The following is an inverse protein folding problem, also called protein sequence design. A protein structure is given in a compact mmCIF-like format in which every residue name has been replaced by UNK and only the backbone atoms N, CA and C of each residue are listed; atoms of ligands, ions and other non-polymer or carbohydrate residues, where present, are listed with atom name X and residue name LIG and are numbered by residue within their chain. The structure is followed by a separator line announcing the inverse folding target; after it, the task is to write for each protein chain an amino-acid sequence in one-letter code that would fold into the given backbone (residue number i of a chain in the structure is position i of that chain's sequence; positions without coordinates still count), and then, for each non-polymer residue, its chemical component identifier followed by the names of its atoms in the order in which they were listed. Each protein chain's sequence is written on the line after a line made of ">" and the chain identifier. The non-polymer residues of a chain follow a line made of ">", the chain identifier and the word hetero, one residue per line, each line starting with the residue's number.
data_IF_797342482005
#
_entry.id   IF_797342482005
#
_cell.length_a   1.000
_cell.length_b   1.000
_cell.length_c   1.000
_cell.angle_alpha   90.00
_cell.angle_beta   90.00
_cell.angle_gamma   90.00
#
_symmetry.space_group_name_H-M   'P 1'
#
loop_
_entity.id
_entity.type
_entity.pdbx_description
1 polymer ?
#
# COMPACT_ATOMS: atom_id res chain seq x y z
N UNK A 1 -0.07 -2.89 30.01
CA UNK A 1 0.84 -1.28 30.10
C UNK A 1 -0.40 -0.74 29.23
N UNK A 2 -0.60 0.33 28.77
CA UNK A 2 -1.73 1.12 27.82
C UNK A 2 -0.30 1.93 27.35
N UNK A 3 -0.62 1.47 25.67
CA UNK A 3 0.21 3.11 24.85
C UNK A 3 -0.79 3.71 24.05
N UNK A 4 -0.54 4.68 24.75
CA UNK A 4 -1.19 5.89 24.24
C UNK A 4 -0.72 6.29 22.33
N UNK A 5 -1.70 6.37 21.11
CA UNK A 5 -0.61 6.34 20.21
C UNK A 5 -1.04 7.68 19.73
N UNK A 6 -1.72 8.91 20.39
CA UNK A 6 -2.17 10.12 20.03
C UNK A 6 -3.32 10.96 20.79
N UNK A 7 -3.08 11.99 21.49
CA UNK A 7 -3.86 12.28 21.97
C UNK A 7 -4.13 14.06 21.63
N UNK A 8 -5.04 14.23 20.41
CA UNK A 8 -5.03 15.47 20.23
C UNK A 8 -6.31 15.90 20.45
N UNK A 9 -5.97 17.19 21.23
CA UNK A 9 -7.16 17.95 21.78
C UNK A 9 -6.90 19.34 21.43
N UNK A 10 -8.07 19.58 20.59
CA UNK A 10 -7.97 21.03 19.83
C UNK A 10 -8.80 22.14 21.26
N UNK A 11 -8.20 23.33 20.89
CA UNK A 11 -9.05 24.82 21.55
C UNK A 11 -10.02 25.21 21.79
N UNK A 12 -11.08 23.78 21.31
CA UNK A 12 -12.58 23.92 21.35
C UNK A 12 -12.85 22.56 22.43
N UNK A 13 -11.94 21.79 22.95
CA UNK A 13 -11.72 20.98 23.95
C UNK A 13 -12.38 19.70 23.41
N UNK A 14 -12.11 19.17 22.05
CA UNK A 14 -12.04 18.37 21.36
C UNK A 14 -11.55 17.44 21.51
N UNK A 15 -11.42 15.79 21.85
CA UNK A 15 -10.06 14.93 21.90
C UNK A 15 -10.82 13.79 20.84
N UNK A 16 -9.22 13.17 20.44
CA UNK A 16 -9.17 12.18 19.78
C UNK A 16 -8.16 11.40 20.25
N UNK A 17 -8.51 9.81 20.51
CA UNK A 17 -7.06 9.11 21.08
C UNK A 17 -7.56 7.85 20.56
N UNK A 18 -6.69 7.26 19.48
CA UNK A 18 -6.78 5.82 19.54
C UNK A 18 -5.64 4.89 21.03
N UNK A 19 -6.04 4.16 21.39
CA UNK A 19 -5.39 3.11 22.21
C UNK A 19 -5.33 1.44 22.29
N UNK A 20 -4.29 0.77 22.60
CA UNK A 20 -4.31 -0.74 22.61
C UNK A 20 -4.12 -1.06 24.36
N UNK A 21 -5.60 -2.06 24.25
CA UNK A 21 -5.90 -2.98 25.70
C UNK A 21 -5.78 -4.25 25.23
N UNK A 22 -5.71 -4.94 26.45
CA UNK A 22 -5.23 -6.25 26.55
C UNK A 22 -6.61 -6.54 27.80
N UNK A 23 -7.37 -7.62 27.20
CA UNK A 23 -8.79 -7.69 27.65
C UNK A 23 -8.08 -9.42 28.61
N UNK A 24 -8.83 -9.41 29.62
CA UNK A 24 -8.86 -10.44 30.88
C UNK A 24 -8.46 -11.72 30.25
N UNK A 25 -9.04 -11.71 28.88
CA UNK A 25 -8.07 -13.28 28.44
C UNK A 25 -7.29 -13.32 27.76
N UNK A 26 -6.66 -11.77 27.45
CA UNK A 26 -5.16 -11.76 26.95
C UNK A 26 -5.42 -11.24 25.63
N UNK A 27 -6.65 -11.20 24.63
CA UNK A 27 -6.90 -10.58 23.90
C UNK A 27 -6.35 -9.18 23.57
N UNK A 28 -5.96 -8.32 22.43
CA UNK A 28 -5.35 -7.32 22.62
C UNK A 28 -6.99 -6.83 21.40
N UNK A 29 -7.10 -5.36 21.96
CA UNK A 29 -7.90 -4.56 21.33
C UNK A 29 -7.72 -3.33 21.31
N UNK A 30 -8.28 -2.66 20.13
CA UNK A 30 -7.64 -1.42 19.64
C UNK A 30 -9.33 -0.24 19.66
N UNK A 31 -9.09 0.55 20.62
CA UNK A 31 -10.48 1.53 20.80
C UNK A 31 -9.82 2.71 20.56
N UNK A 32 -10.90 3.32 19.77
CA UNK A 32 -10.61 4.90 19.22
C UNK A 32 -12.30 5.33 20.51
N UNK A 33 -11.50 6.68 20.99
CA UNK A 33 -11.99 7.77 22.06
C UNK A 33 -11.99 8.50 21.72
N UNK A 34 -13.43 9.16 21.38
CA UNK A 34 -14.14 10.85 20.73
C UNK A 34 -14.81 11.45 21.27
N UNK A 35 -14.32 12.79 22.09
CA UNK A 35 -15.19 14.09 22.63
C UNK A 35 -14.61 14.93 22.82
N UNK A 36 -15.56 15.40 23.40
CA UNK A 36 -15.75 17.60 23.47
C UNK A 36 -16.00 17.56 25.18
N UNK A 37 -14.89 17.97 25.46
CA UNK A 37 -14.98 18.75 26.97
C UNK A 37 -16.22 20.34 26.98
N UNK A 38 -17.10 20.26 27.45
CA UNK A 38 -17.79 21.67 27.27
C UNK A 38 -17.44 22.61 29.17
N UNK A 39 -16.75 23.57 28.66
CA UNK A 39 -16.58 24.76 30.10
C UNK A 39 -17.52 25.70 30.59
N UNK A 40 -17.63 25.88 31.71
CA UNK A 40 -18.20 27.26 32.06
C UNK A 40 -17.68 28.87 31.42
N UNK A 41 -18.50 29.43 32.22
CA UNK A 41 -17.68 30.89 31.80
C UNK A 41 -16.55 31.36 32.86
N UNK A 42 -15.88 30.71 33.55
CA UNK A 42 -15.05 30.97 34.10
C UNK A 42 -13.77 29.75 33.89
N UNK A 43 -13.99 29.13 32.57
CA UNK A 43 -12.87 27.87 32.00
C UNK A 43 -13.33 26.55 32.78
N UNK A 44 -13.90 26.16 33.73
CA UNK A 44 -14.01 25.00 33.97
C UNK A 44 -14.78 23.77 33.45
N UNK A 45 -14.19 23.01 32.91
CA UNK A 45 -14.84 21.75 32.43
C UNK A 45 -16.00 21.41 33.51
N UNK A 46 -17.25 21.39 32.95
CA UNK A 46 -18.95 20.96 33.46
C UNK A 46 -19.29 20.02 32.78
N UNK A 47 -18.82 19.87 31.64
CA UNK A 47 -19.54 17.96 30.94
C UNK A 47 -18.37 17.96 30.10
N UNK A 48 -18.24 16.34 29.80
CA UNK A 48 -17.33 15.43 29.02
C UNK A 48 -18.74 15.07 27.96
N UNK A 49 -18.73 14.54 26.40
CA UNK A 49 -19.49 13.95 26.04
C UNK A 49 -18.33 13.37 24.87
N UNK A 50 -18.64 11.98 24.95
CA UNK A 50 -17.86 10.96 23.80
C UNK A 50 -18.62 10.04 23.82
N UNK A 51 -17.47 9.02 22.88
CA UNK A 51 -18.04 7.99 22.63
C UNK A 51 -16.91 6.87 22.20
N UNK A 52 -16.38 5.54 23.14
CA UNK A 52 -15.66 4.53 22.41
C UNK A 52 -15.94 3.67 21.55
N UNK A 53 -15.33 3.47 20.52
CA UNK A 53 -15.29 2.68 19.48
C UNK A 53 -14.52 1.66 19.48
N UNK A 54 -14.66 0.25 19.59
CA UNK A 54 -13.55 -0.49 19.15
C UNK A 54 -13.39 -0.93 17.96
N UNK A 55 -12.23 -0.40 17.66
CA UNK A 55 -11.19 -0.67 16.20
C UNK A 55 -11.16 -1.65 15.85
N UNK A 56 -10.76 -3.15 16.54
CA UNK A 56 -9.71 -3.63 16.58
C UNK A 56 -9.84 -4.43 15.12
N UNK A 57 -11.09 -4.73 14.55
CA UNK A 57 -11.32 -5.46 13.37
C UNK A 57 -10.93 -4.85 11.89
N UNK A 58 -10.76 -3.11 12.24
CA UNK A 58 -10.76 -1.87 10.91
C UNK A 58 -8.93 -2.13 11.25
N UNK A 59 -8.56 -2.22 12.48
CA UNK A 59 -7.25 -2.17 12.34
C UNK A 59 -6.09 -4.08 11.69
N UNK A 60 -7.04 -4.62 12.09
CA UNK A 60 -6.57 -5.77 11.57
C UNK A 60 -6.53 -5.73 10.44
N UNK A 61 -7.69 -5.70 9.49
CA UNK A 61 -8.14 -5.65 8.15
C UNK A 61 -6.94 -4.78 7.12
N UNK A 62 -6.73 -3.48 7.95
CA UNK A 62 -5.80 -2.84 7.84
C UNK A 62 -4.38 -3.27 6.92
N UNK A 63 -3.64 -4.06 8.64
CA UNK A 63 -2.63 -4.43 8.65
C UNK A 63 -2.51 -5.77 7.77
N UNK A 64 -3.39 -6.65 7.62
CA UNK A 64 -3.88 -7.49 6.39
C UNK A 64 -3.44 -7.26 5.11
N UNK A 65 -4.27 -6.36 4.87
CA UNK A 65 -3.86 -5.16 3.49
C UNK A 65 -2.52 -4.79 3.12
N UNK A 66 -1.93 -4.26 4.34
CA UNK A 66 -0.69 -3.86 4.09
C UNK A 66 0.28 -4.64 3.88
N UNK A 67 -0.19 -5.94 4.64
CA UNK A 67 0.95 -7.54 4.53
C UNK A 67 1.11 -7.86 3.29
N UNK A 68 0.13 -8.36 2.64
CA UNK A 68 -0.58 -9.06 1.52
C UNK A 68 -0.19 -7.75 0.07
N UNK A 69 0.23 -6.09 -0.01
CA UNK A 69 0.35 -5.79 -0.34
C UNK A 69 1.90 -5.52 -0.16
N UNK A 70 2.56 -5.67 0.52
CA UNK A 70 4.26 -5.95 0.64
C UNK A 70 4.33 -7.17 0.39
N UNK A 71 3.87 -8.35 0.11
CA UNK A 71 4.18 -9.81 0.05
C UNK A 71 4.07 -9.87 -1.89
N UNK A 72 2.96 -8.91 -2.40
CA UNK A 72 3.02 -8.98 -3.45
C UNK A 72 3.85 -8.15 -4.24
N UNK A 73 4.32 -7.13 -3.55
CA UNK A 73 5.34 -5.90 -3.96
C UNK A 73 6.65 -7.34 -4.37
N UNK A 74 7.04 -7.32 -3.67
CA UNK A 74 8.30 -8.27 -3.61
C UNK A 74 8.29 -9.67 -4.15
N UNK A 75 6.80 -10.15 -4.63
CA UNK A 75 7.13 -11.12 -5.85
C UNK A 75 6.88 -10.38 -7.21
N UNK A 76 6.30 -9.28 -7.55
CA UNK A 76 6.51 -8.44 -8.54
C UNK A 76 8.19 -8.28 -8.69
N UNK A 77 8.40 -7.65 -8.12
CA UNK A 77 10.24 -7.05 -8.11
C UNK A 77 11.05 -8.27 -7.94
N UNK A 78 11.01 -9.51 -7.60
CA UNK A 78 11.37 -10.87 -7.67
C UNK A 78 11.40 -11.14 -9.21
N UNK A 79 10.04 -11.02 -9.94
CA UNK A 79 9.70 -11.82 -11.40
C UNK A 79 10.52 -10.82 -12.01
N UNK A 80 9.98 -9.28 -12.00
CA UNK A 80 10.65 -8.22 -12.62
C UNK A 80 12.20 -8.51 -12.74
N UNK A 81 13.23 -8.43 -11.61
CA UNK A 81 14.72 -9.08 -12.00
C UNK A 81 14.84 -9.97 -12.32
N UNK A 82 13.97 -10.85 -12.31
CA UNK A 82 14.62 -12.62 -13.05
C UNK A 82 14.56 -12.11 -15.15
N UNK A 83 12.90 -11.15 -15.36
CA UNK A 83 12.31 -11.17 -16.48
C UNK A 83 14.29 -10.42 -16.76
N UNK A 84 14.87 -9.12 -16.20
CA UNK A 84 15.34 -8.49 -16.42
C UNK A 84 16.65 -8.85 -16.61
N UNK A 85 17.32 -10.04 -16.19
CA UNK A 85 18.33 -10.79 -16.29
C UNK A 85 18.60 -11.70 -17.14
N UNK A 86 17.67 -12.44 -17.33
CA UNK A 86 17.25 -13.55 -18.32
C UNK A 86 17.70 -13.70 -19.42
N UNK A 87 19.02 -14.25 -19.74
CA UNK A 87 19.62 -14.26 -21.29
C UNK A 87 18.56 -14.78 -22.60
N UNK A 88 17.75 -15.01 -22.60
CA UNK A 88 16.58 -14.96 -23.30
C UNK A 88 16.00 -13.70 -23.90
N UNK A 89 15.63 -13.94 -25.19
CA UNK A 89 14.39 -12.82 -25.52
C UNK A 89 13.13 -12.82 -25.23
N UNK A 90 12.33 -12.49 -24.30
CA UNK A 90 11.13 -12.53 -23.64
C UNK A 90 10.51 -11.40 -24.33
N UNK A 91 9.20 -11.47 -24.82
CA UNK A 91 8.29 -10.22 -24.80
C UNK A 91 6.98 -11.31 -24.37
N UNK A 92 6.25 -10.28 -24.13
CA UNK A 92 4.50 -10.07 -23.03
C UNK A 92 3.78 -9.44 -23.65
N UNK A 93 2.79 -9.81 -24.02
CA UNK A 93 1.55 -9.30 -24.37
C UNK A 93 0.72 -9.03 -22.84
N UNK A 94 -0.17 -7.98 -23.23
CA UNK A 94 -1.08 -7.90 -22.31
C UNK A 94 -2.42 -7.61 -22.64
N UNK A 95 -2.43 -7.81 -23.97
CA UNK A 95 -3.70 -7.52 -24.56
C UNK A 95 -3.67 -8.70 -26.00
N UNK A 96 -4.99 -9.32 -26.49
CA UNK A 96 -5.51 -10.29 -27.43
C UNK A 96 -4.60 -10.11 -28.08
N UNK A 97 -4.44 -8.67 -28.95
CA UNK A 97 -4.23 -7.95 -30.50
C UNK A 97 -2.70 -7.60 -30.79
N UNK A 98 -1.77 -7.95 -29.21
CA UNK A 98 -0.48 -7.82 -29.34
C UNK A 98 0.02 -6.64 -29.53
N UNK A 99 -0.84 -5.58 -28.94
CA UNK A 99 -0.66 -3.69 -29.29
C UNK A 99 0.65 -3.19 -28.27
N UNK A 100 0.82 -4.12 -27.25
CA UNK A 100 1.13 -3.71 -26.26
C UNK A 100 1.94 -4.85 -26.03
N UNK A 101 3.17 -4.77 -26.06
CA UNK A 101 4.25 -5.88 -25.79
C UNK A 101 5.89 -5.02 -24.73
N UNK A 102 5.70 -6.01 -23.94
CA UNK A 102 7.40 -6.09 -22.72
C UNK A 102 7.80 -6.92 -23.30
N UNK A 103 9.25 -6.23 -23.31
CA UNK A 103 10.66 -7.14 -23.81
C UNK A 103 11.45 -6.92 -22.56
N UNK A 104 12.27 -7.45 -22.52
CA UNK A 104 13.00 -7.54 -21.29
C UNK A 104 14.31 -7.11 -22.02
N UNK A 105 15.55 -6.47 -20.67
CA UNK A 105 16.85 -6.04 -21.65
C UNK A 105 17.13 -6.94 -22.65
N UNK A 106 17.62 -8.24 -22.45
CA UNK A 106 17.69 -8.90 -23.70
C UNK A 106 17.41 -9.06 -24.68
N UNK A 107 16.31 -8.75 -24.95
CA UNK A 107 15.41 -8.82 -26.33
C UNK A 107 15.40 -7.41 -26.73
N UNK A 108 15.69 -6.12 -25.90
CA UNK A 108 16.06 -4.88 -26.50
C UNK A 108 17.05 -4.77 -27.00
N UNK A 109 18.16 -5.39 -26.52
CA UNK A 109 19.36 -5.24 -27.32
C UNK A 109 19.69 -6.01 -28.30
N UNK A 110 19.27 -7.31 -28.57
CA UNK A 110 18.89 -8.29 -29.78
C UNK A 110 18.47 -7.40 -30.54
N UNK A 111 17.20 -6.86 -30.75
CA UNK A 111 16.67 -5.95 -31.61
C UNK A 111 17.05 -4.55 -31.88
N UNK A 112 17.87 -4.30 -30.88
CA UNK A 112 18.62 -2.92 -31.05
C UNK A 112 17.77 -1.67 -31.00
N UNK A 113 17.23 -1.78 -29.92
CA UNK A 113 15.81 -1.06 -29.50
C UNK A 113 16.07 -0.51 -28.19
N UNK A 114 15.55 0.39 -27.59
CA UNK A 114 15.74 1.56 -26.80
C UNK A 114 14.93 1.03 -25.43
N UNK A 115 15.89 0.95 -23.96
CA UNK A 115 15.41 0.26 -23.12
C UNK A 115 13.29 0.80 -23.00
N UNK A 116 13.13 0.06 -22.66
CA UNK A 116 11.47 0.29 -21.87
C UNK A 116 10.92 0.64 -23.41
N UNK A 117 10.80 0.78 -24.39
CA UNK A 117 9.96 1.38 -25.60
C UNK A 117 8.83 0.01 -26.10
N UNK A 118 8.09 0.23 -26.15
CA UNK A 118 6.92 0.06 -26.37
C UNK A 118 6.69 -0.66 -27.71
N UNK A 119 7.22 -1.52 -28.35
CA UNK A 119 6.84 -2.66 -29.73
C UNK A 119 5.70 -2.59 -30.01
N UNK A 120 5.38 -1.69 -30.72
CA UNK A 120 3.69 -2.05 -31.66
C UNK A 120 4.16 -3.19 -32.60
N UNK A 121 3.42 -3.88 -33.29
CA UNK A 121 3.41 -5.67 -33.96
C UNK A 121 3.98 -4.99 -35.78
N UNK A 122 4.25 -3.78 -35.71
CA UNK A 122 4.20 -3.02 -36.83
C UNK A 122 6.13 -2.26 -36.98
N UNK A 123 6.55 -2.17 -36.25
CA UNK A 123 8.02 -2.08 -35.33
C UNK A 123 9.09 -3.12 -35.63
N UNK A 124 8.37 -4.01 -35.38
CA UNK A 124 9.29 -5.45 -35.65
C UNK A 124 9.99 -5.29 -37.22
N UNK A 125 11.17 -4.78 -37.27
CA UNK A 125 12.03 -5.04 -38.26
C UNK A 125 12.92 -6.64 -38.66
N UNK A 126 12.14 -7.55 -38.74
CA UNK A 126 12.97 -9.30 -39.32
C UNK A 126 13.88 -9.20 -39.66
N UNK A 127 14.31 -7.75 -41.03
CA UNK A 127 15.30 -7.74 -41.59
C UNK A 127 16.75 -7.54 -41.46
N UNK A 128 16.92 -7.30 -40.02
CA UNK A 128 18.46 -7.44 -39.27
C UNK A 128 18.77 -8.59 -38.63
N UNK A 129 18.18 -9.40 -38.29
CA UNK A 129 18.77 -11.05 -37.91
C UNK A 129 19.68 -11.97 -38.68
N UNK A 130 19.52 -11.61 -40.10
CA UNK A 130 20.38 -12.40 -41.05
C UNK A 130 21.39 -11.13 -41.68
N UNK A 131 22.71 -11.03 -41.37
CA UNK A 131 23.75 -10.54 -41.30
C UNK A 131 25.21 -10.93 -41.07
#
# INVERSE_FOLDING_TARGET
>A
MRQLQTLAIDAQGKYEAEFRVVWSDGSIHWLADRGQSFYDQTGQAVRIVGMVEEITEKKQAQEQIKQLYNELQSRVDELQTLFDIMPAGIAISHDPTCEVVRTNAFAENLMNVAPNSYLAPGNLNVNSLTQ
#
